data_IF_149658158446
#
_entry.id   IF_149658158446
#
_cell.length_a   1.000
_cell.length_b   1.000
_cell.length_c   1.000
_cell.angle_alpha   90.00
_cell.angle_beta   90.00
_cell.angle_gamma   90.00
#
_symmetry.space_group_name_H-M   'P 1'
#
loop_
_entity.id
_entity.type
_entity.pdbx_description
1 polymer ?
#
# COMPACT_ATOMS: atom_id res chain seq x y z
N UNK A 1 28.27 -47.31 93.42
CA UNK A 1 28.15 -46.88 92.24
C UNK A 1 29.99 -45.47 92.03
N UNK A 2 30.92 -46.18 91.99
CA UNK A 2 32.16 -44.78 92.40
C UNK A 2 32.50 -43.81 91.50
N UNK A 3 32.45 -42.48 92.24
CA UNK A 3 32.84 -41.24 91.24
C UNK A 3 33.08 -41.88 89.76
N UNK A 4 34.07 -42.47 89.66
CA UNK A 4 34.97 -42.73 88.59
C UNK A 4 33.88 -43.12 87.12
N UNK A 5 33.26 -44.04 87.69
CA UNK A 5 31.90 -44.81 86.86
C UNK A 5 31.03 -44.13 86.39
N UNK A 6 31.17 -42.22 86.83
CA UNK A 6 29.88 -41.71 86.94
C UNK A 6 30.33 -40.23 85.66
N UNK A 7 31.82 -40.18 85.85
CA UNK A 7 32.72 -39.69 84.94
C UNK A 7 32.85 -40.11 83.49
N UNK A 8 32.73 -41.95 83.25
CA UNK A 8 32.98 -42.32 82.35
C UNK A 8 31.43 -42.17 81.45
N UNK A 9 30.69 -42.55 82.30
CA UNK A 9 29.10 -42.17 81.89
C UNK A 9 28.90 -40.81 80.45
N UNK A 10 29.39 -39.46 81.34
CA UNK A 10 29.38 -38.33 80.94
C UNK A 10 29.91 -38.20 79.82
N UNK A 11 31.41 -38.68 79.99
CA UNK A 11 32.40 -38.83 78.27
C UNK A 11 31.20 -39.13 77.29
N UNK A 12 31.39 -40.29 77.46
CA UNK A 12 30.10 -41.25 77.35
C UNK A 12 29.73 -40.54 76.00
N UNK A 13 28.76 -39.85 76.55
CA UNK A 13 27.20 -39.25 76.22
C UNK A 13 28.09 -37.76 75.98
N UNK A 14 28.91 -37.46 76.28
CA UNK A 14 29.07 -36.04 74.97
C UNK A 14 30.03 -36.19 74.04
N UNK A 15 30.91 -37.39 73.50
CA UNK A 15 31.52 -38.57 72.82
C UNK A 15 30.42 -38.13 71.64
N UNK A 16 29.32 -39.59 72.08
CA UNK A 16 28.04 -39.78 70.94
C UNK A 16 27.44 -38.73 70.55
N UNK A 17 27.59 -37.18 71.23
CA UNK A 17 26.83 -36.32 71.00
C UNK A 17 27.48 -35.61 69.91
N UNK A 18 28.34 -35.47 70.47
CA UNK A 18 29.40 -34.64 69.12
C UNK A 18 29.87 -35.16 67.92
N UNK A 19 29.81 -36.66 67.97
CA UNK A 19 29.86 -37.56 66.38
C UNK A 19 28.31 -37.63 66.00
N UNK A 20 27.66 -37.50 66.69
CA UNK A 20 25.79 -37.09 65.86
C UNK A 20 26.44 -35.39 65.71
N UNK A 21 26.76 -34.61 65.72
CA UNK A 21 26.75 -32.86 65.54
C UNK A 21 27.56 -33.47 64.21
N UNK A 22 28.64 -33.80 64.32
CA UNK A 22 29.30 -33.87 62.87
C UNK A 22 28.70 -34.66 62.22
N UNK A 23 27.82 -35.12 62.11
CA UNK A 23 27.11 -36.45 60.82
C UNK A 23 26.17 -35.73 60.65
N UNK A 24 25.21 -34.72 61.48
CA UNK A 24 24.13 -33.70 61.08
C UNK A 24 24.64 -32.61 59.90
N UNK A 25 25.72 -31.76 60.47
CA UNK A 25 26.19 -30.73 59.70
C UNK A 25 26.79 -31.48 58.56
N UNK A 26 27.67 -32.50 58.18
CA UNK A 26 27.63 -33.05 56.82
C UNK A 26 26.92 -33.38 55.79
N UNK A 27 25.50 -33.74 56.54
CA UNK A 27 23.79 -34.49 55.77
C UNK A 27 23.28 -33.05 55.27
N UNK A 28 23.90 -32.14 56.31
CA UNK A 28 23.37 -30.40 55.69
C UNK A 28 24.14 -29.92 55.08
N UNK A 29 25.20 -29.78 54.93
CA UNK A 29 26.00 -29.61 53.57
C UNK A 29 25.45 -30.35 52.57
N UNK A 30 25.33 -31.34 52.18
CA UNK A 30 25.27 -32.03 50.48
C UNK A 30 23.70 -31.52 50.97
N UNK A 31 22.80 -31.77 51.04
CA UNK A 31 21.41 -31.61 51.37
C UNK A 31 21.42 -30.00 50.82
N UNK A 32 22.04 -28.96 50.96
CA UNK A 32 22.57 -27.89 50.89
C UNK A 32 22.71 -27.49 49.66
N UNK A 33 23.79 -28.09 48.92
CA UNK A 33 24.88 -28.60 47.55
C UNK A 33 23.78 -28.75 46.50
N UNK A 34 22.68 -29.76 46.47
CA UNK A 34 22.19 -30.51 46.09
C UNK A 34 21.36 -29.73 45.94
N UNK A 35 20.67 -28.79 46.37
CA UNK A 35 19.38 -28.20 45.92
C UNK A 35 20.20 -26.69 45.19
N UNK A 36 21.22 -25.95 45.98
CA UNK A 36 22.11 -24.60 44.96
C UNK A 36 22.20 -25.46 43.52
N UNK A 37 22.58 -27.04 43.09
CA UNK A 37 23.04 -27.17 41.96
C UNK A 37 21.45 -27.03 41.17
N UNK A 38 20.54 -27.88 41.70
CA UNK A 38 19.11 -28.04 41.42
C UNK A 38 18.45 -26.89 40.88
N UNK A 39 18.67 -25.83 41.50
CA UNK A 39 18.26 -24.07 41.41
C UNK A 39 18.58 -23.56 40.66
N UNK A 40 19.88 -23.75 40.29
CA UNK A 40 21.28 -23.24 39.31
C UNK A 40 20.71 -23.74 37.94
N UNK A 41 20.69 -25.45 37.93
CA UNK A 41 20.03 -26.05 36.50
C UNK A 41 19.34 -25.55 36.23
N UNK A 42 17.89 -25.30 36.90
CA UNK A 42 16.74 -24.98 36.73
C UNK A 42 16.58 -23.43 36.47
N UNK A 43 17.19 -22.70 36.76
CA UNK A 43 17.65 -21.05 36.28
C UNK A 43 17.83 -21.24 34.80
N UNK A 44 18.93 -21.63 34.87
CA UNK A 44 19.58 -21.87 33.52
C UNK A 44 18.89 -22.21 32.48
N UNK A 45 18.50 -23.62 32.61
CA UNK A 45 17.44 -23.58 31.77
C UNK A 45 16.08 -22.97 31.67
N UNK A 46 15.72 -22.13 32.55
CA UNK A 46 14.42 -21.07 32.57
C UNK A 46 15.16 -20.37 31.64
N UNK A 47 16.31 -19.94 31.69
CA UNK A 47 16.79 -18.69 30.84
C UNK A 47 17.05 -18.84 29.30
N UNK A 48 17.36 -19.99 29.17
CA UNK A 48 17.24 -20.06 27.73
C UNK A 48 16.31 -20.61 26.93
N UNK A 49 14.98 -21.11 27.95
CA UNK A 49 13.57 -20.94 27.19
C UNK A 49 13.31 -20.07 27.35
N UNK A 50 13.53 -19.29 28.08
CA UNK A 50 13.45 -17.69 27.50
C UNK A 50 13.84 -16.82 26.48
N UNK A 51 14.62 -17.47 26.11
CA UNK A 51 15.39 -16.74 25.17
C UNK A 51 14.90 -16.83 24.33
N UNK A 52 15.01 -18.82 23.84
CA UNK A 52 14.07 -19.04 22.26
C UNK A 52 12.96 -18.29 22.30
N UNK A 53 12.06 -18.31 23.12
CA UNK A 53 10.79 -17.66 23.11
C UNK A 53 10.96 -16.17 22.74
N UNK A 54 11.77 -15.50 23.54
CA UNK A 54 12.14 -14.40 22.85
C UNK A 54 12.60 -14.19 21.31
N UNK A 55 13.20 -14.62 21.21
CA UNK A 55 13.82 -15.18 19.71
C UNK A 55 12.57 -15.63 19.08
N UNK A 56 11.61 -16.24 18.88
CA UNK A 56 10.57 -17.09 18.34
C UNK A 56 9.15 -15.76 17.86
N UNK A 57 9.13 -15.16 19.30
CA UNK A 57 8.41 -13.81 19.45
C UNK A 57 8.79 -12.99 18.17
N UNK A 58 10.06 -12.19 18.13
CA UNK A 58 11.10 -11.27 17.65
C UNK A 58 10.59 -11.78 16.09
N UNK A 59 10.90 -13.25 15.68
CA UNK A 59 10.58 -13.85 14.13
C UNK A 59 9.06 -13.67 13.98
N UNK A 60 8.24 -14.08 14.94
CA UNK A 60 6.78 -13.93 14.29
C UNK A 60 6.63 -12.70 14.17
N UNK A 61 7.06 -11.86 14.95
CA UNK A 61 6.56 -10.30 14.99
C UNK A 61 7.37 -9.30 13.48
N UNK A 62 8.15 -9.91 13.08
CA UNK A 62 8.77 -9.38 11.47
C UNK A 62 8.09 -10.67 10.57
N UNK A 63 7.71 -11.42 10.71
CA UNK A 63 7.55 -12.33 9.43
C UNK A 63 5.89 -11.79 9.21
N UNK A 64 5.24 -11.01 10.39
CA UNK A 64 3.80 -10.63 10.68
C UNK A 64 3.64 -9.46 9.98
N UNK A 65 4.50 -8.43 10.37
CA UNK A 65 4.87 -7.19 9.53
C UNK A 65 5.34 -7.40 7.74
N UNK A 66 5.91 -8.29 7.07
CA UNK A 66 6.50 -8.73 6.35
C UNK A 66 5.14 -9.29 5.44
N UNK A 67 4.55 -10.07 5.82
CA UNK A 67 3.16 -10.71 5.43
C UNK A 67 1.65 -9.46 5.16
N UNK A 68 1.70 -8.72 5.95
CA UNK A 68 1.34 -7.43 5.99
C UNK A 68 1.55 -6.52 5.06
N UNK A 69 2.64 -6.45 5.06
CA UNK A 69 3.35 -5.55 3.60
C UNK A 69 3.29 -6.64 2.34
N UNK A 70 3.45 -7.06 2.24
CA UNK A 70 2.79 -8.56 1.09
C UNK A 70 1.68 -8.17 0.81
N UNK A 71 0.86 -8.51 1.45
CA UNK A 71 -0.76 -8.77 1.44
C UNK A 71 -1.55 -7.10 0.80
N UNK A 72 -0.56 -5.92 1.43
CA UNK A 72 -1.02 -4.58 1.34
C UNK A 72 -0.59 -4.28 -0.24
N UNK A 73 0.73 -5.32 -0.82
CA UNK A 73 1.13 -4.41 -2.34
C UNK A 73 -0.04 -5.33 -3.29
N UNK A 74 0.38 -6.66 -2.84
CA UNK A 74 -1.00 -7.65 -3.49
C UNK A 74 -2.23 -6.95 -4.04
N UNK A 75 -3.10 -6.63 -2.68
CA UNK A 75 -3.86 -5.72 -3.05
C UNK A 75 -4.20 -4.75 -3.69
N UNK A 76 -3.01 -3.59 -3.74
CA UNK A 76 -2.66 -2.21 -4.32
C UNK A 76 -2.65 -2.82 -5.72
N UNK A 77 -1.27 -3.82 -5.76
CA UNK A 77 -1.54 -4.07 -7.83
C UNK A 77 -2.44 -4.73 -8.22
N UNK A 78 -3.17 -5.05 -7.58
CA UNK A 78 -4.91 -5.94 -7.81
C UNK A 78 -5.57 -4.40 -8.19
N UNK A 79 -6.31 -3.92 -7.29
CA UNK A 79 -7.31 -2.70 -7.63
C UNK A 79 -6.65 -1.58 -8.80
N UNK A 80 -4.90 -1.56 -8.60
CA UNK A 80 -4.45 -0.94 -9.95
C UNK A 80 -4.23 -1.93 -11.33
N UNK A 81 -4.87 -2.64 -11.47
CA UNK A 81 -5.20 -3.05 -12.33
C UNK A 81 -6.52 -2.89 -13.17
N UNK A 82 -7.30 -3.08 -11.78
CA UNK A 82 -8.86 -3.02 -12.06
C UNK A 82 -9.27 -1.73 -12.34
N UNK A 83 -8.74 -0.68 -12.03
CA UNK A 83 -9.31 0.73 -11.92
C UNK A 83 -8.62 1.13 -13.16
N UNK A 84 -8.83 1.87 -14.79
CA UNK A 84 -8.39 3.01 -15.69
C UNK A 84 -9.12 3.97 -15.72
N UNK A 85 -8.79 4.74 -15.79
CA UNK A 85 -8.89 6.33 -16.19
C UNK A 85 -8.13 6.36 -18.18
N UNK A 86 -9.36 6.18 -18.81
CA UNK A 86 -8.88 6.93 -20.21
C UNK A 86 -9.18 8.11 -20.14
N UNK A 87 -7.91 9.09 -21.05
CA UNK A 87 -8.31 10.59 -20.94
C UNK A 87 -7.99 10.37 -22.86
N UNK A 88 -9.06 11.38 -23.56
CA UNK A 88 -8.62 11.48 -24.91
C UNK A 88 -8.96 13.12 -25.08
N UNK A 89 -8.22 13.61 -26.27
CA UNK A 89 -9.12 14.96 -26.70
C UNK A 89 -9.88 15.01 -27.36
N UNK A 90 -10.77 16.01 -26.99
CA UNK A 90 -12.28 16.48 -27.32
C UNK A 90 -11.90 17.60 -28.17
N UNK A 91 -13.36 17.79 -28.74
CA UNK A 91 -13.61 19.32 -29.77
C UNK A 91 -14.83 19.00 -30.30
N UNK A 92 -15.50 19.76 -29.92
CA UNK A 92 -16.87 20.34 -29.98
C UNK A 92 -17.20 21.42 -30.99
N UNK A 93 -17.64 21.35 -32.13
CA UNK A 93 -18.13 22.51 -32.95
C UNK A 93 -19.35 23.48 -32.76
N UNK A 94 -19.50 24.44 -32.85
CA UNK A 94 -21.07 24.97 -32.79
C UNK A 94 -21.00 25.90 -34.02
N UNK A 95 -22.08 26.28 -34.99
CA UNK A 95 -22.63 26.69 -35.98
C UNK A 95 -23.74 27.44 -35.48
N UNK A 96 -23.77 28.45 -35.61
CA UNK A 96 -25.04 29.72 -35.55
C UNK A 96 -24.34 30.79 -36.96
N UNK A 97 -25.62 31.08 -37.70
CA UNK A 97 -25.67 32.19 -38.14
C UNK A 97 -26.08 31.63 -40.17
N UNK A 98 -26.83 33.21 -40.46
CA UNK A 98 -27.26 32.48 -41.60
C UNK A 98 -26.59 33.53 -42.88
N UNK A 99 -26.67 32.98 -43.73
CA UNK A 99 -25.05 33.47 -44.93
C UNK A 99 -26.26 34.14 -46.01
N UNK A 100 -26.09 35.55 -45.02
CA UNK A 100 -27.38 36.72 -45.50
C UNK A 100 -26.69 37.16 -46.73
N UNK A 101 -27.27 37.95 -48.02
CA UNK A 101 -27.07 38.60 -49.27
C UNK A 101 -25.67 39.69 -49.09
N UNK A 102 -26.14 40.29 -48.05
CA UNK A 102 -25.82 41.58 -47.54
C UNK A 102 -24.85 41.47 -46.04
N UNK A 103 -24.66 40.34 -45.16
CA UNK A 103 -23.95 40.86 -44.02
C UNK A 103 -23.96 39.29 -43.38
N UNK A 104 -22.49 39.03 -43.36
CA UNK A 104 -22.12 37.65 -43.62
C UNK A 104 -21.69 37.77 -41.67
N UNK A 105 -22.47 37.05 -40.85
CA UNK A 105 -22.79 37.18 -39.19
C UNK A 105 -22.95 35.36 -38.81
N UNK A 106 -21.40 34.97 -39.56
CA UNK A 106 -21.72 33.74 -39.13
C UNK A 106 -20.64 33.50 -37.88
N UNK A 107 -21.19 32.80 -37.13
CA UNK A 107 -20.80 32.66 -35.78
C UNK A 107 -20.24 31.30 -35.66
N UNK A 108 -18.63 30.96 -35.30
CA UNK A 108 -18.16 29.69 -35.79
C UNK A 108 -17.69 29.66 -34.16
N UNK A 109 -18.42 28.91 -33.30
CA UNK A 109 -17.27 28.59 -31.97
C UNK A 109 -16.70 27.15 -31.95
N UNK A 110 -15.21 26.98 -31.53
CA UNK A 110 -14.82 26.04 -31.48
C UNK A 110 -13.92 25.86 -30.11
N UNK A 111 -14.76 24.72 -29.29
CA UNK A 111 -14.60 24.06 -27.98
C UNK A 111 -13.30 23.22 -27.99
N UNK A 112 -12.24 23.10 -27.82
CA UNK A 112 -11.39 22.06 -27.63
C UNK A 112 -11.04 22.01 -25.96
N UNK A 113 -10.77 20.40 -25.87
CA UNK A 113 -10.33 20.51 -24.26
C UNK A 113 -10.04 18.79 -23.98
N UNK A 114 -10.52 17.59 -23.03
CA UNK A 114 -10.19 16.53 -23.01
C UNK A 114 -11.72 16.16 -22.17
N UNK A 115 -11.79 14.77 -22.75
CA UNK A 115 -12.77 14.03 -21.99
C UNK A 115 -12.11 12.88 -21.42
N UNK A 116 -12.59 12.20 -20.14
CA UNK A 116 -12.40 11.50 -19.06
C UNK A 116 -13.59 10.34 -18.98
N UNK A 117 -13.00 8.90 -19.07
CA UNK A 117 -14.17 8.22 -19.21
C UNK A 117 -13.08 6.60 -17.88
N UNK A 118 -13.90 6.44 -16.77
CA UNK A 118 -13.72 5.95 -15.85
C UNK A 118 -14.12 4.56 -16.28
N UNK A 119 -12.87 3.62 -15.86
CA UNK A 119 -13.20 1.80 -16.15
C UNK A 119 -12.77 1.15 -15.18
N UNK A 120 -13.85 0.30 -14.63
CA UNK A 120 -13.75 -1.00 -13.80
C UNK A 120 -13.72 -2.04 -14.97
N UNK A 121 -12.39 -2.93 -14.29
CA UNK A 121 -12.23 -3.96 -15.30
C UNK A 121 -12.17 -4.06 -16.78
N UNK A 122 -12.03 -2.83 -17.45
CA UNK A 122 -12.48 -2.90 -18.71
C UNK A 122 -13.64 -2.29 -19.26
N UNK A 123 -14.73 -2.57 -18.26
CA UNK A 123 -16.12 -1.45 -18.39
C UNK A 123 -15.98 -0.05 -18.12
N UNK A 124 -16.73 0.43 -19.08
CA UNK A 124 -16.83 1.79 -18.27
C UNK A 124 -18.14 1.91 -17.87
N UNK A 125 -17.68 2.57 -16.41
CA UNK A 125 -17.81 2.68 -15.65
C UNK A 125 -18.62 4.13 -15.28
N UNK A 126 -19.70 5.10 -15.19
CA UNK A 126 -20.49 6.40 -15.00
C UNK A 126 -20.05 6.87 -16.47
N UNK A 127 -21.38 8.13 -16.70
CA UNK A 127 -21.00 8.60 -17.80
C UNK A 127 -19.67 9.79 -18.10
N UNK A 128 -19.00 10.11 -18.83
CA UNK A 128 -17.82 10.73 -19.56
C UNK A 128 -18.01 12.36 -18.77
N UNK A 129 -16.84 13.00 -18.56
CA UNK A 129 -17.14 13.84 -18.27
C UNK A 129 -16.09 14.73 -19.46
N UNK A 130 -16.83 15.63 -19.69
CA UNK A 130 -15.51 16.43 -20.81
C UNK A 130 -15.13 17.54 -19.56
N UNK A 131 -14.04 18.70 -19.98
CA UNK A 131 -13.49 19.65 -19.88
C UNK A 131 -12.89 20.24 -20.81
N UNK A 132 -13.64 21.74 -20.90
CA UNK A 132 -12.68 22.79 -21.56
C UNK A 132 -11.83 23.22 -21.63
N UNK A 133 -10.59 23.35 -22.43
CA UNK A 133 -9.75 23.58 -21.43
C UNK A 133 -9.35 25.62 -22.53
N UNK A 134 -10.04 25.47 -23.99
CA UNK A 134 -9.59 26.52 -24.94
C UNK A 134 -10.98 26.88 -25.54
N UNK A 135 -11.30 27.91 -25.83
CA UNK A 135 -12.72 28.24 -26.68
C UNK A 135 -12.01 29.01 -27.72
N UNK A 136 -12.21 28.53 -28.65
CA UNK A 136 -11.69 29.75 -30.34
C UNK A 136 -13.25 30.10 -31.05
N UNK A 137 -12.99 31.16 -30.83
CA UNK A 137 -14.02 31.95 -31.47
C UNK A 137 -14.11 32.50 -32.81
N UNK A 138 -14.04 32.30 -33.53
CA UNK A 138 -14.17 32.87 -34.87
C UNK A 138 -15.60 33.48 -35.65
N UNK A 139 -15.33 34.74 -35.82
CA UNK A 139 -16.64 35.48 -37.17
C UNK A 139 -15.48 35.54 -38.58
N UNK A 140 -16.06 34.14 -39.19
CA UNK A 140 -15.33 34.02 -40.53
C UNK A 140 -16.13 32.74 -41.04
N UNK A 141 -16.13 32.44 -42.18
CA UNK A 141 -16.93 31.67 -43.33
C UNK A 141 -16.30 29.99 -42.71
N UNK A 142 -15.04 30.03 -42.56
CA UNK A 142 -13.73 28.89 -42.72
C UNK A 142 -12.55 29.62 -41.43
N UNK A 143 -12.98 27.74 -40.45
CA UNK A 143 -12.16 28.14 -39.22
C UNK A 143 -10.83 27.94 -39.39
N UNK A 144 -9.78 28.80 -38.84
CA UNK A 144 -8.55 28.31 -38.81
C UNK A 144 -7.86 26.92 -37.93
N UNK A 145 -8.03 25.74 -39.44
CA UNK A 145 -7.54 24.53 -38.72
C UNK A 145 -6.37 24.04 -38.40
N UNK A 146 -5.06 25.60 -38.88
CA UNK A 146 -3.84 25.25 -37.77
C UNK A 146 -3.89 25.41 -36.68
N UNK A 147 -4.46 26.71 -36.20
CA UNK A 147 -5.22 27.20 -35.10
C UNK A 147 -5.44 26.09 -33.74
N UNK A 148 -6.57 24.72 -34.21
CA UNK A 148 -7.40 24.12 -34.29
C UNK A 148 -6.15 22.58 -33.42
N UNK A 149 -5.58 22.68 -34.48
CA UNK A 149 -4.29 21.46 -34.34
C UNK A 149 -3.33 22.35 -33.55
N UNK A 150 -2.94 23.29 -33.43
CA UNK A 150 -1.94 24.03 -32.33
C UNK A 150 -2.75 23.54 -30.91
N UNK A 151 -3.74 23.98 -30.77
CA UNK A 151 -4.81 24.17 -29.70
C UNK A 151 -4.79 22.44 -29.08
N UNK A 152 -5.10 21.33 -29.84
CA UNK A 152 -5.16 20.08 -29.86
C UNK A 152 -3.62 19.53 -29.32
N UNK A 153 -2.35 20.29 -30.07
CA UNK A 153 -1.49 19.68 -29.92
C UNK A 153 -0.75 19.94 -28.33
N UNK A 154 -1.11 21.14 -28.00
CA UNK A 154 -1.18 21.56 -26.74
C UNK A 154 -1.59 20.82 -25.72
N UNK A 155 -3.12 20.57 -25.94
CA UNK A 155 -3.71 20.04 -25.05
C UNK A 155 -3.66 18.03 -24.64
N UNK A 156 -2.76 18.08 -25.94
CA UNK A 156 -1.95 16.51 -26.05
C UNK A 156 -1.06 16.30 -25.23
N UNK A 157 -0.21 17.49 -25.31
CA UNK A 157 1.50 17.56 -24.61
C UNK A 157 1.25 17.72 -23.24
N UNK A 158 0.09 18.21 -22.75
CA UNK A 158 -0.49 18.68 -21.01
C UNK A 158 -1.07 17.04 -20.63
N UNK A 159 -1.89 16.60 -21.37
CA UNK A 159 -2.64 15.01 -21.08
C UNK A 159 -1.20 13.81 -21.32
N UNK A 160 -0.15 14.28 -22.27
CA UNK A 160 0.72 13.01 -22.34
C UNK A 160 1.78 13.77 -20.46
N UNK A 161 1.76 14.67 -20.13
CA UNK A 161 2.81 14.88 -19.15
C UNK A 161 2.12 14.22 -18.13
N UNK A 162 0.67 14.67 -17.55
CA UNK A 162 -0.40 13.82 -16.56
C UNK A 162 -0.23 12.82 -16.55
N UNK A 163 -0.74 11.53 -17.96
CA UNK A 163 -0.21 10.96 -17.84
C UNK A 163 1.01 9.45 -17.20
N UNK A 164 1.93 10.01 -17.78
CA UNK A 164 3.10 10.06 -17.29
C UNK A 164 3.66 9.82 -15.62
N UNK A 165 2.83 10.69 -14.78
CA UNK A 165 2.78 10.91 -13.39
C UNK A 165 2.08 10.45 -12.66
N UNK A 166 1.15 9.23 -13.69
CA UNK A 166 -0.11 8.65 -13.14
C UNK A 166 0.53 7.22 -12.50
N UNK A 167 1.45 6.88 -12.68
CA UNK A 167 2.39 5.48 -12.63
C UNK A 167 0.78 4.66 -13.41
N UNK A 168 0.24 4.73 -14.35
CA UNK A 168 -0.34 3.88 -15.77
C UNK A 168 -1.74 3.72 -15.15
N UNK A 169 -2.21 4.42 -14.01
CA UNK A 169 -3.67 4.36 -13.58
C UNK A 169 -4.46 5.37 -14.81
N UNK A 170 -3.96 6.80 -15.28
CA UNK A 170 -4.40 7.19 -16.44
C UNK A 170 -4.31 6.66 -17.70
N UNK A 171 -4.76 6.31 -18.62
CA UNK A 171 -4.70 5.83 -19.85
C UNK A 171 -4.58 6.66 -20.72
N UNK A 172 -3.80 7.25 -22.14
CA UNK A 172 -3.95 8.11 -23.26
C UNK A 172 -4.54 7.03 -24.51
N UNK A 173 -5.68 7.30 -24.48
CA UNK A 173 -6.69 6.73 -25.82
C UNK A 173 -6.18 6.75 -26.86
N UNK A 174 -5.59 6.42 -27.85
CA UNK A 174 -5.35 7.11 -29.12
C UNK A 174 -6.59 7.45 -30.28
N UNK A 175 -7.52 8.10 -30.01
CA UNK A 175 -8.16 8.23 -31.09
C UNK A 175 -8.92 9.03 -31.72
N UNK A 176 -8.00 9.91 -32.44
CA UNK A 176 -8.74 11.35 -33.29
C UNK A 176 -9.44 11.06 -34.72
N UNK A 177 -8.69 9.83 -35.43
CA UNK A 177 -9.28 9.66 -36.42
C UNK A 177 -10.85 9.15 -37.05
N UNK A 178 -11.60 9.04 -35.88
CA UNK A 178 -12.71 7.91 -36.63
C UNK A 178 -14.41 8.77 -36.60
N UNK A 179 -14.49 9.83 -36.29
CA UNK A 179 -15.52 10.55 -35.74
C UNK A 179 -15.80 11.40 -37.40
N UNK A 180 -14.52 12.06 -38.42
CA UNK A 180 -14.96 12.69 -38.80
C UNK A 180 -15.11 12.10 -39.87
N UNK A 181 -15.47 10.70 -40.69
CA UNK A 181 -15.90 10.33 -41.57
C UNK A 181 -17.53 9.84 -41.62
N UNK A 182 -18.14 9.98 -40.54
CA UNK A 182 -19.50 9.51 -40.21
C UNK A 182 -20.36 10.78 -40.45
N UNK A 183 -20.50 11.75 -40.54
CA UNK A 183 -21.22 12.95 -40.09
C UNK A 183 -21.57 13.64 -41.77
N UNK A 184 -20.30 13.80 -42.64
CA UNK A 184 -20.46 13.62 -44.31
C UNK A 184 -21.84 13.40 -44.81
N UNK A 185 -22.32 12.61 -44.38
CA UNK A 185 -23.45 11.98 -45.60
C UNK A 185 -24.87 11.74 -45.36
N UNK A 186 -25.32 12.82 -44.64
CA UNK A 186 -26.47 12.92 -44.18
C UNK A 186 -26.71 15.01 -44.12
N UNK A 187 -27.16 15.13 -45.31
CA UNK A 187 -27.73 16.43 -45.32
C UNK A 187 -27.66 16.62 -47.05
N UNK A 188 -28.02 16.36 -48.25
CA UNK A 188 -28.13 16.59 -49.17
C UNK A 188 -28.29 15.64 -50.13
N UNK A 189 -29.76 15.37 -50.28
CA UNK A 189 -31.14 15.05 -50.98
C UNK A 189 -32.27 15.63 -50.56
N UNK A 190 -32.72 16.41 -50.77
CA UNK A 190 -34.08 17.61 -50.99
C UNK A 190 -33.87 18.86 -51.81
#
# INVERSE_FOLDING_TARGET
>A
MSFIEMIYIVIAIVMTSLIWLIYLTNLRSKHNNLHKNIDNEVFVKSDERISVLKEEISNLKSNVLIEKNKSFQEGFDKARSEFSLEVYPYKEEFFDGDDGFIINDIYHEVSVGYKYQLFINGIPVLKPSIIIDNVLIERKKEVDHQKIKTALDIVEKRIIGIAKNTNGILKIGSTINEKVNSKKQTYGNI
#
